data_IF_523050159791
#
_entry.id   IF_523050159791
#
_cell.length_a   1.000
_cell.length_b   1.000
_cell.length_c   1.000
_cell.angle_alpha   90.00
_cell.angle_beta   90.00
_cell.angle_gamma   90.00
#
_symmetry.space_group_name_H-M   'P 1'
#
loop_
_entity.id
_entity.type
_entity.pdbx_description
1 polymer ?
#
# COMPACT_ATOMS: atom_id res chain seq x y z
N UNK A 1 -8.11 -25.37 4.27
CA UNK A 1 -8.27 -23.95 3.62
C UNK A 1 -8.83 -24.20 2.35
N UNK A 2 -9.64 -23.18 1.86
CA UNK A 2 -9.77 -23.35 0.25
C UNK A 2 -8.24 -22.90 -0.02
N UNK A 3 -8.20 -22.92 -1.32
CA UNK A 3 -6.91 -22.60 -2.22
C UNK A 3 -7.38 -21.29 -2.82
N UNK A 4 -6.81 -20.22 -2.05
CA UNK A 4 -6.96 -18.89 -2.37
C UNK A 4 -5.96 -18.35 -4.31
N UNK A 5 -7.24 -18.35 -5.26
CA UNK A 5 -6.56 -18.40 -6.46
C UNK A 5 -6.37 -16.61 -6.63
N UNK A 6 -5.39 -16.33 -6.30
CA UNK A 6 -4.92 -14.89 -6.81
C UNK A 6 -5.10 -14.47 -8.10
N UNK A 7 -6.02 -13.58 -8.81
CA UNK A 7 -6.41 -13.28 -9.78
C UNK A 7 -5.59 -12.15 -10.39
N UNK A 8 -5.40 -10.99 -9.01
CA UNK A 8 -4.97 -9.51 -9.95
C UNK A 8 -4.01 -8.84 -8.76
N UNK A 9 -3.35 -8.04 -8.67
CA UNK A 9 -2.67 -7.35 -7.43
C UNK A 9 -2.24 -6.14 -7.97
N UNK A 10 -3.30 -4.94 -7.52
CA UNK A 10 -2.88 -3.94 -7.63
C UNK A 10 -1.94 -3.06 -7.25
N UNK A 11 -0.79 -3.35 -7.30
CA UNK A 11 0.47 -3.05 -6.80
C UNK A 11 0.62 -1.75 -6.61
N UNK A 12 0.22 -0.70 -8.16
CA UNK A 12 0.22 1.06 -7.98
C UNK A 12 -0.20 1.21 -7.00
N UNK A 13 -1.72 1.04 -6.78
CA UNK A 13 -2.42 1.73 -5.87
C UNK A 13 -2.21 1.36 -4.61
N UNK A 14 -1.88 -0.09 -4.42
CA UNK A 14 -1.30 -0.58 -2.86
C UNK A 14 -0.19 0.50 -2.41
N UNK A 15 0.79 0.87 -3.54
CA UNK A 15 2.37 1.61 -3.38
C UNK A 15 1.80 2.81 -2.92
N UNK A 16 0.90 3.59 -3.70
CA UNK A 16 0.28 4.40 -4.01
C UNK A 16 0.19 5.09 -2.49
N UNK A 17 -0.87 4.25 -1.60
CA UNK A 17 -1.80 4.39 -0.48
C UNK A 17 -0.67 3.88 0.70
N UNK A 18 0.49 3.05 0.26
CA UNK A 18 1.35 2.62 1.32
C UNK A 18 2.41 4.22 1.69
N UNK A 19 2.81 4.94 0.58
CA UNK A 19 3.87 6.17 0.21
C UNK A 19 3.02 7.69 1.02
N UNK A 20 1.62 7.30 1.14
CA UNK A 20 0.63 8.52 1.45
C UNK A 20 0.62 8.06 2.88
N UNK A 21 1.03 6.93 3.47
CA UNK A 21 1.23 6.55 4.97
C UNK A 21 2.14 6.97 5.36
N UNK A 22 3.24 6.79 4.84
CA UNK A 22 4.83 7.55 4.86
C UNK A 22 5.08 8.85 4.87
N UNK A 23 4.46 9.51 3.86
CA UNK A 23 4.64 10.99 3.65
C UNK A 23 3.74 11.41 5.18
N UNK A 24 2.74 10.74 5.81
CA UNK A 24 2.38 11.48 6.84
C UNK A 24 3.39 11.00 8.18
N UNK A 25 3.80 10.13 8.56
CA UNK A 25 4.42 9.91 9.03
C UNK A 25 5.85 10.50 9.16
N UNK A 26 6.25 10.69 8.41
CA UNK A 26 7.82 12.05 7.84
C UNK A 26 7.20 13.31 8.20
N UNK A 27 6.29 13.59 8.22
CA UNK A 27 6.01 15.23 8.63
C UNK A 27 5.56 15.10 9.55
N UNK A 28 5.01 14.39 11.00
CA UNK A 28 4.69 13.97 12.02
C UNK A 28 5.64 13.83 12.84
N UNK A 29 6.74 12.94 12.32
CA UNK A 29 8.38 13.44 12.59
C UNK A 29 8.92 14.19 12.79
N UNK A 30 9.01 15.20 11.46
CA UNK A 30 9.49 16.18 11.54
C UNK A 30 8.78 17.21 12.44
N UNK A 31 7.98 17.31 12.60
CA UNK A 31 7.57 18.00 13.99
C UNK A 31 7.96 17.48 14.91
N UNK A 32 8.03 16.60 15.20
CA UNK A 32 8.15 16.36 16.57
C UNK A 32 9.70 16.02 17.09
N UNK A 33 10.41 15.98 15.85
CA UNK A 33 11.69 16.46 15.79
C UNK A 33 12.07 17.65 16.79
N UNK A 34 11.61 18.40 16.09
CA UNK A 34 11.49 20.34 16.57
C UNK A 34 11.08 20.19 18.06
N UNK A 35 10.15 19.73 17.97
CA UNK A 35 9.77 19.53 19.45
C UNK A 35 10.49 19.61 20.58
N UNK A 36 11.51 18.36 19.95
CA UNK A 36 12.24 17.67 21.12
C UNK A 36 13.84 18.59 21.47
N UNK A 37 13.79 19.42 19.88
CA UNK A 37 15.06 20.15 20.03
C UNK A 37 15.02 21.46 21.08
N UNK A 38 13.67 21.91 21.17
CA UNK A 38 13.15 22.99 21.81
C UNK A 38 12.51 22.85 23.48
N UNK A 39 12.19 21.29 23.85
CA UNK A 39 12.45 20.92 24.72
C UNK A 39 11.14 20.31 25.48
N UNK A 40 10.56 19.93 24.14
CA UNK A 40 9.20 19.31 24.36
C UNK A 40 8.91 17.70 23.31
N UNK A 41 9.28 16.59 24.41
CA UNK A 41 9.28 15.48 24.06
C UNK A 41 7.80 14.43 24.06
N UNK A 42 7.48 14.59 22.77
CA UNK A 42 6.16 13.68 22.58
C UNK A 42 6.42 12.71 21.82
N UNK A 43 5.57 11.18 21.56
CA UNK A 43 5.53 10.59 20.79
C UNK A 43 4.16 10.69 20.02
N UNK A 44 3.34 11.41 20.37
CA UNK A 44 2.46 11.82 19.42
C UNK A 44 1.35 12.77 20.27
N UNK A 45 0.25 14.04 19.78
CA UNK A 45 -0.35 14.75 20.11
C UNK A 45 -1.86 14.69 19.21
N UNK A 46 -2.74 15.34 19.74
CA UNK A 46 -3.69 15.23 19.15
C UNK A 46 -4.44 17.09 18.83
N UNK A 47 -4.05 17.63 19.60
CA UNK A 47 -4.29 18.76 19.57
C UNK A 47 -3.07 20.05 20.07
N UNK A 48 -2.32 21.05 19.50
CA UNK A 48 -1.08 21.45 19.28
C UNK A 48 -1.57 22.69 20.48
N UNK A 49 -2.85 23.32 20.25
CA UNK A 49 -2.57 24.69 21.66
C UNK A 49 -2.38 24.01 22.93
N UNK A 50 -3.45 22.72 23.24
CA UNK A 50 -3.44 22.03 24.74
C UNK A 50 -2.05 21.64 24.76
N UNK A 51 -1.92 20.41 24.22
CA UNK A 51 -0.48 19.55 24.10
C UNK A 51 0.85 20.11 24.38
N UNK A 52 0.95 21.03 22.87
CA UNK A 52 2.20 21.84 22.33
C UNK A 52 2.58 23.96 23.17
N UNK A 53 1.33 24.15 22.75
CA UNK A 53 1.44 25.58 23.04
C UNK A 53 1.46 25.73 24.65
N UNK A 54 0.27 24.82 25.16
CA UNK A 54 0.65 24.97 26.82
C UNK A 54 1.69 24.63 27.76
N UNK A 55 2.81 23.53 27.41
CA UNK A 55 3.67 23.64 27.29
C UNK A 55 4.88 24.59 27.81
N UNK A 56 4.77 25.19 26.94
CA UNK A 56 5.68 26.90 26.50
C UNK A 56 5.56 27.74 27.24
N UNK A 57 4.12 27.91 27.81
CA UNK A 57 3.28 28.86 28.71
C UNK A 57 3.42 28.54 30.33
N UNK A 58 4.07 27.29 30.63
CA UNK A 58 4.44 26.88 31.95
C UNK A 58 4.77 27.75 33.40
N UNK A 59 6.35 28.22 32.68
CA UNK A 59 7.22 29.10 33.81
C UNK A 59 6.70 30.63 33.41
N UNK A 60 5.84 31.33 33.13
CA UNK A 60 5.32 32.48 32.73
C UNK A 60 3.38 32.22 32.09
N UNK A 61 2.47 31.84 33.35
CA UNK A 61 1.24 31.92 32.50
C UNK A 61 0.51 32.62 32.69
N UNK A 62 0.85 33.45 32.74
CA UNK A 62 -0.19 35.18 32.68
C UNK A 62 0.44 36.09 31.52
N UNK A 63 1.82 35.01 30.95
CA UNK A 63 2.33 36.16 29.81
C UNK A 63 1.51 35.71 28.36
N UNK A 64 2.26 36.11 27.61
CA UNK A 64 2.00 35.71 25.93
C UNK A 64 2.56 35.10 25.31
N UNK A 65 2.61 33.83 24.65
CA UNK A 65 3.22 32.71 24.22
C UNK A 65 4.75 33.20 23.60
N UNK A 66 4.33 34.32 22.85
CA UNK A 66 5.65 34.44 22.11
C UNK A 66 6.95 35.49 23.15
N UNK A 67 6.57 35.93 24.63
CA UNK A 67 7.46 36.27 25.73
C UNK A 67 7.73 35.22 25.97
N UNK A 68 7.26 33.98 26.18
CA UNK A 68 7.52 32.93 26.98
C UNK A 68 8.86 32.06 25.76
N UNK A 69 8.63 32.09 24.59
CA UNK A 69 9.07 31.54 23.42
C UNK A 69 10.36 32.49 23.41
N UNK A 70 10.25 33.85 23.41
CA UNK A 70 11.65 34.81 22.98
C UNK A 70 12.28 34.47 24.28
N UNK A 71 12.02 34.40 25.72
CA UNK A 71 12.73 34.25 26.82
C UNK A 71 13.53 33.09 27.13
N UNK A 72 12.98 31.94 26.06
CA UNK A 72 13.56 30.74 26.42
C UNK A 72 14.22 30.59 24.90
N UNK A 73 14.57 31.62 24.39
CA UNK A 73 15.33 31.52 22.77
C UNK A 73 15.09 30.72 21.90
N UNK A 74 13.58 29.92 21.69
CA UNK A 74 13.26 28.93 21.59
C UNK A 74 11.87 29.54 20.27
N UNK A 75 11.84 30.80 19.46
CA UNK A 75 10.84 31.47 19.24
C UNK A 75 10.79 30.85 17.97
N UNK A 76 11.96 31.09 16.94
CA UNK A 76 12.11 30.48 15.42
C UNK A 76 11.76 28.95 15.25
N UNK A 77 12.58 28.49 15.97
CA UNK A 77 12.13 26.71 15.76
C UNK A 77 10.90 26.45 16.39
N UNK A 78 9.92 27.43 17.31
CA UNK A 78 8.40 26.85 17.79
C UNK A 78 7.78 27.04 16.57
N UNK A 79 8.11 28.44 15.80
CA UNK A 79 7.57 28.73 14.60
C UNK A 79 7.02 28.12 13.32
N UNK A 80 8.43 27.44 13.19
CA UNK A 80 9.04 26.60 12.71
C UNK A 80 8.62 25.21 12.46
N UNK A 81 7.69 24.48 13.66
CA UNK A 81 6.98 23.42 13.88
C UNK A 81 5.50 23.99 14.19
N UNK A 82 4.90 24.81 14.16
CA UNK A 82 4.10 25.38 14.11
C UNK A 82 3.43 25.06 12.58
N UNK A 83 4.20 26.38 11.38
CA UNK A 83 4.00 25.94 10.44
C UNK A 83 3.51 25.00 9.71
N UNK A 84 4.70 24.12 9.98
CA UNK A 84 4.69 22.46 9.96
C UNK A 84 3.40 21.77 9.59
N UNK A 85 2.95 22.20 11.64
CA UNK A 85 1.77 21.37 11.64
C UNK A 85 0.12 22.49 10.85
N UNK A 86 0.49 23.49 10.51
CA UNK A 86 -0.98 23.99 9.86
C UNK A 86 -0.96 23.45 8.68
N UNK A 87 0.52 23.62 8.13
CA UNK A 87 0.42 23.33 6.49
C UNK A 87 -0.03 21.66 6.22
N UNK A 88 0.66 20.94 7.31
CA UNK A 88 0.22 19.60 6.97
C UNK A 88 -1.09 19.05 8.01
N UNK A 89 -2.03 19.96 8.97
CA UNK A 89 -3.16 19.04 9.27
C UNK A 89 -3.58 18.11 9.28
N UNK A 90 -4.15 17.96 7.72
CA UNK A 90 -5.07 16.83 7.39
C UNK A 90 -4.06 15.80 6.81
N UNK A 91 -2.53 15.81 6.83
CA UNK A 91 -1.41 15.31 6.62
C UNK A 91 -0.48 14.48 7.46
N UNK A 92 -1.18 14.60 8.77
CA UNK A 92 -0.36 13.78 9.77
C UNK A 92 -0.62 12.42 10.28
N UNK A 93 0.28 11.79 10.54
CA UNK A 93 0.07 10.28 11.40
C UNK A 93 1.35 10.10 12.01
N UNK A 94 1.31 9.76 13.91
CA UNK A 94 1.88 9.24 14.55
C UNK A 94 2.13 8.01 14.75
N UNK A 95 1.24 6.80 14.18
CA UNK A 95 1.45 5.68 14.00
C UNK A 95 2.42 5.13 13.51
N UNK A 96 3.19 4.47 13.30
CA UNK A 96 4.33 3.34 12.43
C UNK A 96 3.22 2.96 11.45
N UNK A 97 3.79 2.83 10.26
CA UNK A 97 3.64 1.47 9.04
C UNK A 97 4.01 0.97 9.33
N UNK A 98 4.20 0.01 9.82
CA UNK A 98 4.86 -1.96 9.88
C UNK A 98 4.64 -2.93 9.27
N UNK A 99 5.57 -3.58 9.03
CA UNK A 99 5.52 -4.95 7.38
C UNK A 99 4.44 -5.06 7.78
N UNK A 100 3.76 -5.72 8.83
CA UNK A 100 2.48 -6.09 8.50
C UNK A 100 1.25 -5.60 8.14
N UNK A 101 1.07 -4.13 8.53
CA UNK A 101 0.50 -3.13 8.34
C UNK A 101 0.74 -2.92 6.62
N UNK A 102 1.77 -2.79 5.67
CA UNK A 102 1.93 -3.05 4.67
C UNK A 102 1.38 -4.09 3.62
N UNK A 103 1.60 -5.20 4.20
CA UNK A 103 1.70 -6.54 3.71
C UNK A 103 -0.26 -6.25 3.79
N UNK A 104 -0.98 -5.86 4.53
CA UNK A 104 -2.46 -5.91 4.90
C UNK A 104 -3.24 -4.81 4.09
N UNK A 105 -2.66 -3.93 4.02
CA UNK A 105 -2.67 -2.50 2.63
C UNK A 105 -2.13 -3.76 1.10
N UNK A 106 -1.50 -4.08 0.58
CA UNK A 106 -1.77 -4.66 -0.46
C UNK A 106 -2.42 -5.76 -0.75
N UNK A 107 -2.58 -6.91 0.50
CA UNK A 107 -3.91 -7.80 0.45
C UNK A 107 -5.11 -6.89 0.30
N UNK A 108 -5.62 -6.16 0.76
CA UNK A 108 -6.81 -5.10 0.81
C UNK A 108 -7.14 -4.60 -0.48
N UNK A 109 -6.18 -4.78 -1.46
CA UNK A 109 -5.91 -4.50 -2.99
C UNK A 109 -5.98 -5.70 -3.80
N UNK A 110 -5.56 -6.69 -3.52
CA UNK A 110 -5.45 -7.99 -4.25
C UNK A 110 -6.79 -8.10 -4.38
N UNK A 111 -7.20 -9.10 -5.58
CA UNK A 111 -8.64 -9.71 -6.02
C UNK A 111 -8.29 -10.98 -6.28
N UNK A 112 -9.52 -11.73 -5.92
CA UNK A 112 -9.23 -13.28 -6.28
C UNK A 112 -10.36 -13.82 -6.57
N UNK A 113 -10.05 -15.42 -6.84
CA UNK A 113 -11.49 -15.61 -7.35
C UNK A 113 -12.42 -16.36 -5.87
N UNK A 114 -13.77 -15.42 -6.56
CA UNK A 114 -14.61 -15.81 -5.02
C UNK A 114 -15.69 -16.65 -5.79
N UNK A 115 -15.69 -17.10 -6.80
CA UNK A 115 -17.15 -17.95 -7.11
C UNK A 115 -16.27 -19.43 -7.43
N UNK A 116 -16.68 -20.81 -7.88
CA UNK A 116 -16.28 -21.65 -8.31
C UNK A 116 -16.90 -22.07 -9.92
N UNK A 117 -17.37 -21.00 -10.11
CA UNK A 117 -17.15 -21.18 -11.77
C UNK A 117 -15.58 -20.33 -11.76
N UNK A 118 -15.07 -19.86 -11.23
CA UNK A 118 -13.70 -18.63 -11.55
C UNK A 118 -13.08 -19.61 -11.01
N UNK A 119 -13.10 -20.90 -10.31
CA UNK A 119 -11.79 -21.24 -9.78
C UNK A 119 -11.45 -22.71 -10.44
N UNK A 120 -12.99 -22.80 -11.07
CA UNK A 120 -13.04 -23.96 -11.97
C UNK A 120 -12.23 -23.72 -13.47
N UNK A 121 -12.63 -22.40 -14.04
CA UNK A 121 -12.31 -22.28 -15.23
C UNK A 121 -10.75 -21.70 -15.20
N UNK A 122 -10.35 -21.13 -14.01
CA UNK A 122 -8.76 -21.20 -13.72
C UNK A 122 -8.08 -22.52 -13.82
N UNK A 123 -8.38 -23.73 -13.17
CA UNK A 123 -8.57 -24.96 -12.95
C UNK A 123 -8.30 -25.35 -15.02
N UNK A 124 -9.57 -25.82 -15.01
CA UNK A 124 -9.31 -25.83 -16.61
C UNK A 124 -8.34 -25.57 -18.13
N UNK A 125 -8.47 -24.20 -17.14
CA UNK A 125 -7.46 -23.76 -18.80
C UNK A 125 -5.78 -24.38 -18.57
N UNK A 126 -5.72 -24.18 -16.81
CA UNK A 126 -4.44 -24.84 -16.92
C UNK A 126 -3.89 -26.62 -17.07
N UNK A 127 -5.41 -26.92 -16.75
CA UNK A 127 -5.33 -28.38 -17.01
C UNK A 127 -5.27 -28.68 -18.52
N UNK A 128 -5.95 -27.53 -19.30
CA UNK A 128 -5.51 -28.30 -21.12
C UNK A 128 -4.24 -27.87 -21.23
N UNK A 129 -3.43 -26.87 -20.43
CA UNK A 129 -2.14 -26.53 -21.25
C UNK A 129 -1.48 -28.13 -20.60
N UNK A 130 -1.64 -28.34 -19.65
CA UNK A 130 -0.97 -29.21 -18.96
C UNK A 130 -0.60 -30.52 -20.30
N UNK A 131 -1.97 -31.07 -20.24
CA UNK A 131 -2.40 -31.79 -21.42
C UNK A 131 -2.03 -31.90 -22.68
N UNK A 132 -1.94 -30.71 -23.59
CA UNK A 132 -1.50 -30.20 -24.73
C UNK A 132 0.23 -30.31 -24.52
N UNK A 133 0.79 -29.76 -23.62
CA UNK A 133 2.35 -30.09 -23.40
C UNK A 133 2.53 -31.66 -23.36
N UNK A 134 1.67 -32.19 -22.11
CA UNK A 134 1.70 -34.03 -21.92
C UNK A 134 1.78 -34.60 -23.56
N UNK A 135 1.04 -34.43 -24.44
CA UNK A 135 0.96 -34.73 -25.95
C UNK A 135 2.16 -34.69 -26.61
N UNK A 136 3.06 -33.36 -26.55
CA UNK A 136 4.10 -32.99 -27.35
C UNK A 136 5.13 -34.19 -26.75
N UNK A 137 5.52 -34.29 -25.05
CA UNK A 137 6.12 -35.01 -24.58
C UNK A 137 5.87 -36.49 -25.19
N UNK A 138 4.80 -37.09 -25.45
CA UNK A 138 4.36 -38.66 -25.95
C UNK A 138 4.69 -38.34 -27.13
N UNK A 139 4.89 -37.36 -28.16
CA UNK A 139 5.54 -37.39 -29.04
C UNK A 139 4.21 -37.27 -30.44
N UNK A 140 3.27 -36.56 -30.13
CA UNK A 140 2.26 -36.09 -30.94
C UNK A 140 2.15 -34.59 -30.97
N UNK A 141 2.48 -34.35 -32.61
CA UNK A 141 2.71 -32.53 -32.47
C UNK A 141 1.32 -31.88 -32.74
N UNK A 142 1.95 -30.94 -31.36
CA UNK A 142 0.81 -30.46 -30.89
C UNK A 142 0.42 -29.01 -31.95
N UNK A 143 -0.06 -28.47 -32.72
CA UNK A 143 -0.03 -27.14 -33.34
C UNK A 143 -0.34 -26.31 -32.58
N UNK A 144 0.29 -25.49 -31.87
CA UNK A 144 0.39 -24.21 -31.02
C UNK A 144 -0.36 -22.64 -31.50
N UNK A 145 -0.48 -23.04 -32.67
CA UNK A 145 -1.44 -21.87 -33.63
C UNK A 145 -2.84 -22.22 -33.38
N UNK A 146 -3.47 -23.30 -33.53
CA UNK A 146 -5.03 -23.61 -33.79
C UNK A 146 -5.07 -23.62 -32.08
N UNK A 147 -4.44 -24.05 -31.27
CA UNK A 147 -4.67 -24.20 -29.71
C UNK A 147 -4.49 -22.59 -29.00
N UNK A 148 -3.78 -21.26 -29.77
CA UNK A 148 -4.38 -19.70 -29.41
C UNK A 148 -5.42 -19.65 -30.18
N UNK A 149 -5.83 -20.14 -30.81
CA UNK A 149 -7.05 -19.84 -31.88
C UNK A 149 -8.40 -20.17 -31.43
N UNK A 150 -8.16 -21.33 -30.72
CA UNK A 150 -9.29 -21.72 -30.51
C UNK A 150 -9.60 -21.09 -29.04
N UNK A 151 -8.22 -20.86 -28.41
CA UNK A 151 -8.78 -20.06 -27.11
C UNK A 151 -7.49 -18.87 -26.19
N UNK A 152 -8.15 -17.46 -27.03
CA UNK A 152 -7.26 -16.34 -26.34
C UNK A 152 -5.95 -16.40 -24.98
N UNK A 153 -6.91 -17.57 -24.34
CA UNK A 153 -6.25 -17.52 -22.84
C UNK A 153 -4.56 -18.25 -23.05
N UNK A 154 -4.76 -18.98 -23.95
CA UNK A 154 -3.45 -19.79 -24.62
C UNK A 154 -2.17 -18.44 -24.74
N UNK A 155 -1.30 -19.07 -25.13
CA UNK A 155 -0.23 -18.29 -25.84
C UNK A 155 1.03 -19.28 -25.93
N UNK A 156 1.87 -19.20 -27.12
CA UNK A 156 3.26 -19.86 -27.00
C UNK A 156 4.52 -19.45 -26.62
N UNK A 157 5.04 -20.33 -25.85
CA UNK A 157 6.56 -20.21 -25.67
C UNK A 157 7.60 -21.23 -25.82
N UNK A 158 8.73 -21.26 -26.39
CA UNK A 158 9.65 -22.00 -26.50
C UNK A 158 9.02 -23.72 -27.32
N UNK A 159 8.38 -23.84 -28.08
CA UNK A 159 7.30 -24.26 -28.60
C UNK A 159 6.40 -25.45 -27.65
N UNK A 160 6.07 -24.67 -25.86
CA UNK A 160 5.19 -24.98 -24.88
C UNK A 160 3.74 -24.19 -25.57
N UNK A 161 2.35 -24.87 -25.34
CA UNK A 161 1.57 -24.23 -24.74
C UNK A 161 1.92 -23.43 -23.18
N UNK A 162 1.24 -22.19 -23.70
CA UNK A 162 1.22 -21.80 -21.87
C UNK A 162 0.22 -21.02 -21.88
N UNK A 163 -0.19 -20.82 -20.23
CA UNK A 163 -1.88 -20.13 -19.96
C UNK A 163 -1.08 -18.80 -19.81
N UNK A 164 -1.68 -17.87 -20.80
CA UNK A 164 -1.71 -16.49 -20.91
C UNK A 164 -2.23 -15.77 -19.59
N UNK A 165 -1.42 -15.44 -18.17
CA UNK A 165 -2.24 -15.33 -16.89
C UNK A 165 -3.20 -14.03 -17.01
N UNK A 166 -2.61 -12.97 -17.54
CA UNK A 166 -3.25 -11.88 -17.92
C UNK A 166 -4.86 -11.78 -18.17
N UNK A 167 -4.26 -12.25 -19.54
CA UNK A 167 -6.25 -12.52 -20.58
C UNK A 167 -6.67 -13.65 -19.60
N UNK A 168 -6.22 -14.68 -18.97
CA UNK A 168 -7.24 -15.75 -18.21
C UNK A 168 -7.59 -15.04 -17.04
N UNK A 169 -6.83 -13.99 -16.07
CA UNK A 169 -7.14 -13.35 -15.19
C UNK A 169 -8.33 -12.43 -15.60
N UNK A 170 -8.23 -11.39 -16.50
CA UNK A 170 -9.16 -10.36 -17.32
C UNK A 170 -10.74 -11.23 -17.40
N UNK A 171 -10.25 -12.66 -18.13
CA UNK A 171 -11.50 -13.11 -17.98
C UNK A 171 -12.33 -13.82 -17.10
N UNK A 172 -11.87 -14.13 -16.19
CA UNK A 172 -12.06 -14.84 -14.82
C UNK A 172 -12.64 -13.85 -14.03
N UNK A 173 -12.69 -12.29 -14.09
CA UNK A 173 -12.73 -11.44 -13.12
C UNK A 173 -14.14 -10.70 -13.47
N UNK A 174 -14.92 -11.51 -15.37
CA UNK A 174 -16.06 -10.95 -15.92
C UNK A 174 -16.78 -11.82 -15.50
N UNK A 175 -16.63 -13.12 -15.12
CA UNK A 175 -17.43 -14.04 -14.53
C UNK A 175 -18.03 -14.09 -13.50
N UNK A 176 -19.32 -13.03 -13.48
CA UNK A 176 -20.21 -12.81 -12.32
C UNK A 176 -21.24 -14.11 -11.74
#
# INVERSE_FOLDING_TARGET
MKKRILLQENENVANSVIAAHQRKENNSQRILTILKEIGLSLESFENWEREVEQHFRTQYPKASLDFCLDAAGIKEPYRQAESLYKEHYNDLSFEKLNDEGKEAIRESYRQYAETENQIEAYNLAHSIVKDLNQLQELGIRVNQQYAMNFCNVFHSTNSKVEVYENMLNDRILTLK
#
